data_IF_749426961912
#
_entry.id   IF_749426961912
#
_cell.length_a   1.000
_cell.length_b   1.000
_cell.length_c   1.000
_cell.angle_alpha   90.00
_cell.angle_beta   90.00
_cell.angle_gamma   90.00
#
_symmetry.space_group_name_H-M   'P 1'
#
loop_
_entity.id
_entity.type
_entity.pdbx_description
1 polymer ?
#
# COMPACT_ATOMS: atom_id res chain seq x y z
N UNK A 1 20.93 -9.52 4.26
CA UNK A 1 18.84 -9.74 4.60
C UNK A 1 18.32 -9.88 5.90
N UNK A 2 18.46 -8.54 6.56
CA UNK A 2 17.70 -8.60 8.12
C UNK A 2 16.50 -8.90 8.01
N UNK A 3 15.75 -9.43 8.03
CA UNK A 3 14.33 -9.92 8.19
C UNK A 3 14.28 -10.86 9.15
N UNK A 4 13.73 -10.84 10.76
CA UNK A 4 13.51 -11.93 11.44
C UNK A 4 11.97 -12.64 11.10
N UNK A 5 12.35 -14.14 11.10
CA UNK A 5 11.22 -15.00 10.39
C UNK A 5 9.64 -14.79 11.24
N UNK A 6 9.74 -13.96 12.38
CA UNK A 6 8.40 -13.69 12.83
C UNK A 6 7.25 -12.48 12.06
N UNK A 7 7.27 -12.51 11.10
CA UNK A 7 6.59 -11.32 10.11
C UNK A 7 6.31 -12.17 8.94
N UNK A 8 6.05 -13.31 9.28
CA UNK A 8 5.40 -13.92 7.93
C UNK A 8 3.45 -13.08 7.75
N UNK A 9 3.56 -12.75 6.22
CA UNK A 9 2.44 -11.97 6.09
C UNK A 9 1.42 -12.37 6.16
N UNK A 10 0.33 -11.70 6.73
CA UNK A 10 -1.13 -12.19 7.11
C UNK A 10 -1.67 -13.11 5.77
N UNK A 11 -1.95 -14.66 6.05
CA UNK A 11 -2.19 -15.11 4.67
C UNK A 11 -3.75 -14.58 4.25
N UNK A 12 -3.88 -14.33 3.55
CA UNK A 12 -4.97 -14.26 2.76
C UNK A 12 -6.40 -15.39 3.50
N UNK A 13 -7.40 -14.73 4.37
CA UNK A 13 -8.29 -15.19 5.06
C UNK A 13 -8.65 -16.43 4.39
N UNK A 14 -8.29 -17.76 4.51
CA UNK A 14 -8.88 -19.43 3.96
C UNK A 14 -10.44 -18.88 3.16
N UNK A 15 -11.45 -17.92 3.73
CA UNK A 15 -12.59 -17.39 2.96
C UNK A 15 -12.15 -17.05 2.01
N UNK A 16 -11.45 -15.59 1.71
CA UNK A 16 -11.45 -15.20 0.54
C UNK A 16 -10.86 -16.08 -0.65
N UNK A 17 -9.85 -16.97 -0.50
CA UNK A 17 -8.86 -17.95 -1.20
C UNK A 17 -9.96 -18.58 -2.41
N UNK A 18 -11.21 -19.24 -1.52
CA UNK A 18 -12.14 -20.07 -1.98
C UNK A 18 -13.35 -18.97 -2.52
N UNK A 19 -13.69 -18.06 -2.08
CA UNK A 19 -15.10 -17.39 -2.08
C UNK A 19 -14.47 -16.37 -3.43
N UNK A 20 -13.27 -15.83 -3.78
CA UNK A 20 -12.69 -14.95 -4.69
C UNK A 20 -13.54 -15.73 -6.40
N UNK A 21 -12.49 -16.71 -6.71
CA UNK A 21 -12.72 -17.56 -7.50
C UNK A 21 -14.49 -17.92 -8.14
N UNK A 22 -14.79 -18.43 -6.53
CA UNK A 22 -16.48 -18.66 -6.79
C UNK A 22 -17.64 -17.19 -7.14
N UNK A 23 -16.98 -16.58 -6.63
CA UNK A 23 -17.90 -14.84 -6.92
C UNK A 23 -17.65 -14.60 -8.32
N UNK A 24 -16.16 -14.33 -8.96
CA UNK A 24 -15.91 -14.71 -10.00
C UNK A 24 -16.55 -15.37 -11.15
N UNK A 25 -17.05 -16.80 -10.76
CA UNK A 25 -17.43 -17.19 -11.90
C UNK A 25 -19.14 -17.30 -11.85
N UNK A 26 -19.75 -16.69 -10.59
CA UNK A 26 -21.05 -16.16 -10.20
C UNK A 26 -21.64 -15.23 -11.31
N UNK A 27 -20.53 -14.48 -11.12
CA UNK A 27 -20.70 -12.85 -12.32
C UNK A 27 -20.16 -13.49 -13.65
N UNK A 28 -19.73 -14.00 -13.94
CA UNK A 28 -19.88 -14.50 -15.56
C UNK A 28 -20.46 -14.52 -16.40
N UNK A 29 -20.44 -13.42 -17.66
CA UNK A 29 -21.77 -13.53 -18.96
C UNK A 29 -23.06 -13.96 -18.84
N UNK A 30 -23.75 -13.73 -18.22
CA UNK A 30 -25.51 -14.99 -18.09
C UNK A 30 -26.49 -13.66 -18.99
N UNK A 31 -26.86 -14.51 -19.97
CA UNK A 31 -27.64 -14.06 -20.68
C UNK A 31 -27.51 -14.10 -22.09
N UNK A 32 -26.47 -14.05 -22.51
CA UNK A 32 -26.12 -13.65 -24.00
C UNK A 32 -26.28 -14.96 -24.78
N UNK A 33 -25.48 -16.03 -24.32
CA UNK A 33 -25.99 -17.50 -24.73
C UNK A 33 -27.17 -18.01 -24.36
N UNK A 34 -28.24 -17.45 -24.00
CA UNK A 34 -29.41 -17.61 -23.47
C UNK A 34 -30.14 -16.96 -24.74
N UNK A 35 -30.08 -15.80 -25.22
CA UNK A 35 -31.02 -15.01 -25.87
C UNK A 35 -30.35 -15.37 -27.17
N UNK A 36 -28.98 -16.11 -27.65
CA UNK A 36 -28.98 -16.45 -28.97
C UNK A 36 -29.57 -17.55 -28.96
N UNK A 37 -29.18 -18.69 -28.15
CA UNK A 37 -30.36 -19.87 -28.18
C UNK A 37 -31.74 -19.75 -28.17
N UNK A 38 -32.15 -18.48 -28.50
CA UNK A 38 -34.01 -18.40 -27.96
C UNK A 38 -33.88 -17.72 -29.27
N UNK A 39 -32.78 -16.90 -29.50
CA UNK A 39 -33.52 -16.24 -31.30
C UNK A 39 -32.62 -17.28 -32.53
N UNK A 40 -32.29 -18.02 -32.18
CA UNK A 40 -31.85 -19.50 -33.01
C UNK A 40 -32.60 -20.23 -33.55
N UNK A 41 -33.73 -20.09 -33.23
CA UNK A 41 -35.63 -20.56 -33.11
C UNK A 41 -35.99 -20.61 -34.33
N UNK A 42 -35.84 -21.65 -35.87
CA UNK A 42 -36.31 -21.20 -36.83
C UNK A 42 -37.72 -20.32 -36.87
N UNK A 43 -38.35 -19.49 -37.45
CA UNK A 43 -39.67 -19.10 -37.48
C UNK A 43 -40.26 -20.04 -38.73
N UNK A 44 -39.96 -20.84 -39.09
CA UNK A 44 -40.81 -21.93 -40.29
C UNK A 44 -40.14 -23.04 -39.82
N UNK A 45 -40.65 -23.98 -40.07
CA UNK A 45 -39.94 -25.20 -39.79
C UNK A 45 -39.66 -25.84 -41.83
N UNK A 46 -38.67 -26.56 -41.85
CA UNK A 46 -38.41 -27.17 -43.60
C UNK A 46 -39.67 -27.42 -44.23
N UNK A 47 -40.99 -27.50 -44.12
CA UNK A 47 -42.04 -27.81 -44.43
C UNK A 47 -43.30 -26.86 -44.81
N UNK A 48 -42.68 -25.46 -44.68
CA UNK A 48 -43.27 -24.05 -44.63
C UNK A 48 -44.35 -23.90 -43.54
N UNK A 49 -44.40 -24.49 -42.68
CA UNK A 49 -45.55 -24.56 -41.41
C UNK A 49 -44.58 -23.94 -40.35
N UNK A 50 -45.76 -22.55 -39.68
CA UNK A 50 -44.70 -22.17 -38.53
C UNK A 50 -44.45 -22.89 -36.89
N UNK A 51 -43.61 -22.69 -36.41
CA UNK A 51 -42.74 -23.71 -35.85
C UNK A 51 -44.05 -23.17 -34.55
N UNK A 52 -44.34 -24.97 -33.61
CA UNK A 52 -45.40 -24.18 -32.53
C UNK A 52 -45.04 -24.00 -31.69
N UNK A 53 -45.49 -23.31 -30.79
CA UNK A 53 -45.34 -22.98 -29.54
C UNK A 53 -44.34 -22.05 -29.49
N UNK A 54 -43.11 -21.10 -30.66
CA UNK A 54 -42.31 -20.66 -30.57
C UNK A 54 -42.45 -19.38 -29.67
N UNK A 55 -43.45 -18.60 -29.73
CA UNK A 55 -43.76 -17.25 -28.44
C UNK A 55 -44.16 -17.68 -27.25
N UNK A 56 -44.47 -19.41 -26.90
CA UNK A 56 -43.80 -19.62 -25.70
C UNK A 56 -42.88 -20.09 -24.89
N UNK A 57 -42.05 -20.42 -25.56
CA UNK A 57 -40.60 -20.71 -25.89
C UNK A 57 -39.42 -19.69 -25.50
N UNK A 58 -40.26 -18.30 -26.24
CA UNK A 58 -39.40 -17.08 -26.25
C UNK A 58 -39.81 -16.19 -24.91
N UNK A 59 -41.13 -16.35 -24.53
CA UNK A 59 -41.48 -16.22 -23.33
C UNK A 59 -41.21 -16.81 -22.10
N UNK A 60 -41.09 -17.96 -21.85
CA UNK A 60 -40.06 -19.07 -20.89
C UNK A 60 -38.66 -18.57 -20.45
N UNK A 61 -38.01 -18.42 -21.66
CA UNK A 61 -36.82 -17.71 -21.63
C UNK A 61 -36.03 -16.61 -21.16
N UNK A 62 -37.37 -15.41 -22.03
CA UNK A 62 -36.80 -14.27 -21.55
C UNK A 62 -37.31 -14.46 -19.63
N UNK A 63 -38.42 -14.27 -19.83
CA UNK A 63 -38.50 -15.11 -18.17
C UNK A 63 -37.38 -15.38 -17.13
N UNK A 64 -37.19 -16.69 -18.09
CA UNK A 64 -35.98 -17.15 -17.36
C UNK A 64 -34.69 -16.06 -17.60
N UNK A 65 -34.11 -14.90 -17.92
CA UNK A 65 -33.34 -14.60 -17.96
C UNK A 65 -33.67 -13.40 -16.59
N UNK A 66 -34.61 -12.46 -16.86
CA UNK A 66 -35.16 -11.72 -15.81
C UNK A 66 -34.66 -11.96 -14.80
N UNK A 67 -35.60 -12.96 -14.04
CA UNK A 67 -35.78 -14.08 -12.91
C UNK A 67 -33.75 -13.90 -12.30
N UNK A 68 -33.29 -14.67 -13.66
CA UNK A 68 -31.59 -14.91 -13.40
C UNK A 68 -30.89 -13.45 -13.34
N UNK A 69 -31.62 -12.93 -13.95
CA UNK A 69 -30.59 -11.25 -13.97
C UNK A 69 -31.10 -10.32 -12.38
N UNK A 70 -32.51 -10.86 -11.82
CA UNK A 70 -32.63 -9.83 -10.68
C UNK A 70 -32.48 -10.43 -9.64
N UNK A 71 -32.08 -12.06 -9.20
CA UNK A 71 -31.62 -12.86 -8.20
C UNK A 71 -29.80 -12.66 -8.25
N UNK A 72 -29.71 -12.57 -9.08
CA UNK A 72 -27.81 -12.82 -9.30
C UNK A 72 -27.91 -10.78 -8.89
N UNK A 73 -28.61 -10.07 -9.59
CA UNK A 73 -28.03 -8.43 -9.33
C UNK A 73 -28.25 -8.07 -8.07
N UNK A 74 -29.48 -8.51 -7.18
CA UNK A 74 -29.59 -8.79 -5.43
C UNK A 74 -28.71 -9.38 -4.77
N UNK A 75 -28.47 -10.15 -5.17
CA UNK A 75 -27.57 -11.65 -4.26
C UNK A 75 -26.11 -10.94 -4.18
N UNK A 76 -25.61 -10.46 -5.54
CA UNK A 76 -23.94 -10.06 -5.06
C UNK A 76 -24.11 -8.40 -4.00
N UNK A 77 -24.86 -7.52 -3.86
CA UNK A 77 -24.70 -6.35 -3.09
C UNK A 77 -24.86 -7.08 -1.67
N UNK A 78 -25.80 -8.31 -1.25
CA UNK A 78 -25.87 -9.05 -0.17
C UNK A 78 -24.98 -9.65 -0.05
N UNK A 79 -24.37 -10.45 -0.62
CA UNK A 79 -22.72 -11.39 -0.43
C UNK A 79 -21.97 -10.61 -0.25
N UNK A 80 -21.81 -9.56 -1.12
CA UNK A 80 -20.77 -8.46 -0.45
C UNK A 80 -20.58 -7.67 0.96
N UNK A 81 -22.09 -7.36 0.83
CA UNK A 81 -22.00 -6.56 2.57
C UNK A 81 -22.03 -7.14 3.68
N UNK A 82 -22.29 -8.48 3.49
CA UNK A 82 -22.22 -9.45 4.63
C UNK A 82 -21.01 -10.19 5.00
N UNK A 83 -19.98 -10.40 3.50
CA UNK A 83 -18.46 -11.09 3.80
C UNK A 83 -17.22 -9.94 3.73
N UNK A 84 -17.52 -8.70 3.45
CA UNK A 84 -16.77 -7.60 3.55
C UNK A 84 -15.45 -8.34 2.63
N UNK A 85 -15.23 -8.84 1.67
CA UNK A 85 -14.24 -9.38 1.04
C UNK A 85 -13.59 -8.35 0.34
N UNK A 86 -13.81 -7.28 0.35
CA UNK A 86 -13.10 -6.47 -0.98
C UNK A 86 -13.07 -5.10 0.20
N UNK A 87 -13.01 -5.38 1.32
CA UNK A 87 -12.44 -4.38 2.44
C UNK A 87 -10.61 -4.67 2.62
N UNK A 88 -10.16 -3.28 2.08
CA UNK A 88 -8.53 -3.47 1.80
C UNK A 88 -8.11 -4.08 0.25
N UNK A 89 -9.09 -4.23 -0.28
CA UNK A 89 -8.63 -4.09 -1.95
C UNK A 89 -8.12 -2.73 -2.75
N UNK A 90 -9.02 -2.24 -2.70
CA UNK A 90 -9.55 -0.67 -3.08
C UNK A 90 -9.04 0.43 -2.63
N UNK A 91 -8.18 -0.10 -1.70
CA UNK A 91 -7.85 0.88 -0.37
C UNK A 91 -6.73 1.45 -0.33
N UNK A 92 -5.73 1.50 -1.76
CA UNK A 92 -4.52 1.92 -2.01
C UNK A 92 -4.21 3.46 -0.95
N UNK A 93 -5.25 4.10 -1.00
CA UNK A 93 -5.40 5.68 -0.36
C UNK A 93 -5.44 5.06 1.21
N UNK A 94 -5.76 3.79 1.62
CA UNK A 94 -5.38 3.71 2.58
C UNK A 94 -4.06 2.61 2.89
N UNK A 95 -3.30 2.49 2.06
CA UNK A 95 -2.06 1.80 2.36
C UNK A 95 -1.13 2.87 3.02
N UNK A 96 -1.25 4.61 2.55
CA UNK A 96 -0.52 5.24 3.15
C UNK A 96 -0.78 6.07 4.35
N UNK A 97 -2.14 5.58 4.20
CA UNK A 97 -2.77 6.08 5.70
C UNK A 97 -2.23 5.12 7.32
N UNK A 98 -2.53 4.08 6.34
CA UNK A 98 -1.93 3.26 7.47
C UNK A 98 -0.48 3.20 7.52
N UNK A 99 0.30 3.32 6.45
CA UNK A 99 1.84 3.39 6.76
C UNK A 99 2.40 4.68 7.65
N UNK A 100 1.36 5.92 7.72
CA UNK A 100 1.51 7.01 8.25
C UNK A 100 1.21 6.70 10.02
N UNK A 101 0.12 6.02 10.25
CA UNK A 101 -0.32 5.44 11.36
C UNK A 101 0.70 4.63 12.08
N UNK A 102 1.25 3.82 11.53
CA UNK A 102 1.80 2.57 11.90
C UNK A 102 3.31 3.18 12.36
N UNK A 103 4.00 3.67 11.78
CA UNK A 103 5.22 5.06 11.95
C UNK A 103 4.92 5.64 13.36
N UNK A 104 4.17 6.30 13.26
CA UNK A 104 3.48 7.05 14.19
C UNK A 104 3.20 6.23 15.54
N UNK A 105 2.55 5.48 15.65
CA UNK A 105 2.48 4.37 16.71
C UNK A 105 3.74 4.01 16.96
N UNK A 106 4.94 3.43 16.17
CA UNK A 106 5.78 3.01 16.85
C UNK A 106 7.21 3.93 17.05
N UNK A 107 6.95 5.25 17.02
CA UNK A 107 7.74 6.30 17.72
C UNK A 107 6.72 6.36 19.45
N UNK A 108 5.83 6.64 19.21
CA UNK A 108 5.24 6.56 20.58
C UNK A 108 5.35 5.40 21.57
N UNK A 109 5.38 4.08 20.89
CA UNK A 109 5.76 3.12 21.66
C UNK A 109 7.04 2.97 22.19
N UNK A 110 8.00 3.43 21.35
CA UNK A 110 9.80 3.72 21.79
C UNK A 110 9.63 4.71 22.68
N UNK A 111 8.88 6.10 22.42
CA UNK A 111 9.20 7.02 23.54
C UNK A 111 9.03 6.23 25.08
N UNK A 112 7.49 6.00 24.82
CA UNK A 112 6.96 4.99 26.21
C UNK A 112 7.73 4.32 26.89
N UNK A 113 8.48 3.35 26.24
CA UNK A 113 9.22 2.29 26.64
C UNK A 113 10.69 3.17 27.04
N UNK A 114 11.08 4.25 26.20
CA UNK A 114 12.39 4.80 26.92
C UNK A 114 12.41 5.65 27.63
N UNK A 115 11.25 6.38 28.14
CA UNK A 115 10.81 7.25 29.17
C UNK A 115 10.70 6.18 30.32
N UNK A 116 9.65 5.20 30.46
CA UNK A 116 9.67 4.57 31.58
C UNK A 116 11.22 3.69 32.00
N UNK A 117 11.88 2.95 31.20
CA UNK A 117 13.10 2.65 31.89
C UNK A 117 14.23 3.46 31.80
N UNK A 118 14.38 4.45 31.54
CA UNK A 118 15.43 5.47 31.60
C UNK A 118 14.70 6.50 32.85
N UNK A 119 13.63 6.00 33.25
CA UNK A 119 13.30 7.07 34.19
C UNK A 119 14.03 7.52 35.41
N UNK A 120 14.91 6.89 35.86
CA UNK A 120 15.71 6.75 37.30
C UNK A 120 17.30 7.35 36.83
N UNK A 121 17.58 7.06 35.27
CA UNK A 121 18.64 7.98 35.31
C UNK A 121 18.87 9.25 34.26
N UNK A 122 17.88 9.71 34.29
CA UNK A 122 17.66 10.85 33.57
C UNK A 122 18.20 11.87 34.60
N UNK A 123 18.44 11.80 36.03
CA UNK A 123 19.21 12.33 36.50
C UNK A 123 20.81 12.56 37.03
N UNK A 124 21.17 11.82 35.88
CA UNK A 124 22.61 11.51 35.86
C UNK A 124 23.22 11.86 34.62
N UNK A 125 22.52 11.86 33.58
CA UNK A 125 23.60 12.02 32.35
C UNK A 125 22.75 13.30 31.69
N UNK A 126 23.19 13.94 31.58
CA UNK A 126 22.37 15.18 30.07
C UNK A 126 22.28 14.94 28.84
N UNK A 127 22.73 13.98 28.37
CA UNK A 127 22.53 13.33 26.70
C UNK A 127 21.67 12.25 26.96
N UNK A 128 21.13 11.77 27.76
CA UNK A 128 19.72 10.67 27.39
C UNK A 128 18.73 11.62 27.86
N UNK A 129 18.83 12.94 28.58
CA UNK A 129 17.52 13.82 28.44
C UNK A 129 17.44 14.20 27.16
N UNK A 130 18.75 14.73 26.56
CA UNK A 130 18.39 15.60 25.62
C UNK A 130 18.20 14.54 24.11
N UNK A 131 18.64 13.16 24.32
CA UNK A 131 18.01 12.29 23.30
C UNK A 131 16.57 11.87 23.62
N UNK A 132 15.97 12.09 24.57
CA UNK A 132 14.71 11.68 25.02
C UNK A 132 13.74 12.75 24.33
N UNK A 133 14.25 13.96 24.12
CA UNK A 133 13.30 15.18 24.61
C UNK A 133 13.59 15.31 22.38
N UNK A 134 14.69 15.00 22.10
CA UNK A 134 14.47 15.08 20.35
C UNK A 134 14.14 13.28 19.97
N UNK A 135 13.75 12.46 20.52
CA UNK A 135 12.76 11.50 19.97
C UNK A 135 11.28 11.93 20.26
N UNK A 136 11.16 12.71 21.47
CA UNK A 136 9.61 13.28 21.58
C UNK A 136 9.18 14.07 20.57
N UNK A 137 9.89 15.25 20.14
CA UNK A 137 9.29 15.95 18.94
C UNK A 137 9.54 15.46 17.70
N UNK A 138 10.31 14.28 17.61
CA UNK A 138 9.92 13.46 16.25
C UNK A 138 8.75 12.35 15.86
N UNK A 139 8.64 12.07 17.68
CA UNK A 139 7.24 11.94 17.57
C UNK A 139 6.50 12.43 17.67
N UNK A 140 5.90 13.74 17.84
CA UNK A 140 5.28 14.85 17.76
C UNK A 140 5.22 14.91 16.07
N UNK A 141 6.16 15.16 15.58
CA UNK A 141 6.41 15.36 14.00
C UNK A 141 5.62 14.55 13.14
N UNK A 142 3.92 14.85 13.26
CA UNK A 142 3.26 13.98 12.37
C UNK A 142 3.97 13.99 10.88
N UNK A 143 5.16 14.96 10.44
CA UNK A 143 5.31 14.64 8.88
C UNK A 143 6.45 13.57 8.99
N UNK A 144 6.70 12.78 8.80
CA UNK A 144 8.40 12.33 8.43
C UNK A 144 9.42 12.85 7.87
N UNK A 145 9.20 14.11 6.68
CA UNK A 145 10.25 14.98 6.79
C UNK A 145 10.96 15.20 7.55
N UNK A 146 11.62 14.51 7.47
CA UNK A 146 12.84 14.45 8.56
C UNK A 146 13.66 15.95 8.61
N UNK A 147 13.42 16.82 7.25
CA UNK A 147 13.66 17.90 6.91
C UNK A 147 12.52 18.65 6.52
N UNK A 148 12.28 20.07 6.44
CA UNK A 148 11.45 20.85 5.56
C UNK A 148 12.66 21.17 4.41
N UNK A 149 12.04 21.45 3.33
CA UNK A 149 12.79 21.52 2.08
C UNK A 149 13.63 22.68 2.17
N UNK A 150 13.48 23.63 3.19
CA UNK A 150 14.30 24.70 3.39
C UNK A 150 15.53 24.13 3.95
N UNK A 151 15.18 23.08 5.19
CA UNK A 151 15.98 22.81 5.46
C UNK A 151 16.77 21.89 4.76
N UNK A 152 16.44 21.18 3.81
CA UNK A 152 17.11 20.37 2.96
C UNK A 152 18.14 21.07 1.93
N UNK A 153 17.40 22.42 1.76
CA UNK A 153 18.59 23.22 1.21
C UNK A 153 19.90 23.85 1.98
N UNK A 154 19.26 24.08 3.21
CA UNK A 154 20.41 24.63 4.31
C UNK A 154 21.97 23.28 4.59
N UNK A 155 21.07 22.21 4.41
CA UNK A 155 22.28 21.18 4.73
C UNK A 155 23.23 20.88 3.55
N UNK A 156 22.43 20.76 2.17
CA UNK A 156 22.84 20.87 0.93
C UNK A 156 24.04 21.79 1.21
N UNK A 157 23.93 23.15 1.07
CA UNK A 157 25.10 23.86 1.33
C UNK A 157 26.36 23.81 2.78
N UNK A 158 25.48 23.37 3.39
CA UNK A 158 26.59 23.10 4.88
C UNK A 158 27.68 21.88 4.33
N UNK A 159 26.99 21.14 3.51
CA UNK A 159 28.05 20.08 2.61
C UNK A 159 29.28 20.41 2.19
N UNK A 160 28.66 21.57 0.94
CA UNK A 160 29.91 21.91 0.27
C UNK A 160 30.16 22.53 0.34
N UNK A 161 29.85 23.82 1.53
CA UNK A 161 31.16 23.96 2.57
C UNK A 161 32.39 22.99 3.07
N UNK A 162 31.89 21.94 3.39
CA UNK A 162 33.08 20.77 4.09
C UNK A 162 33.50 20.36 2.69
N UNK A 163 33.05 20.15 1.80
CA UNK A 163 33.76 19.70 0.55
C UNK A 163 34.45 21.22 0.16
N UNK A 164 34.41 22.25 -0.35
CA UNK A 164 35.20 22.95 -0.66
C UNK A 164 36.61 23.04 0.53
N UNK A 165 36.55 22.69 1.98
CA UNK A 165 37.43 22.64 2.87
C UNK A 165 38.61 21.79 2.82
N UNK A 166 37.62 20.58 2.49
CA UNK A 166 38.43 19.67 2.28
C UNK A 166 39.30 19.53 0.82
N UNK A 167 38.70 19.84 0.24
CA UNK A 167 39.85 20.57 -1.22
C UNK A 167 40.57 21.28 -0.92
N UNK A 168 40.61 22.39 -0.22
CA UNK A 168 41.58 23.32 0.06
C UNK A 168 42.68 22.69 1.09
N UNK A 169 42.30 21.46 2.08
CA UNK A 169 42.89 20.92 2.58
C UNK A 169 44.09 20.19 1.58
N UNK A 170 43.23 19.64 0.31
CA UNK A 170 44.10 18.45 -0.57
C UNK A 170 45.33 19.25 -1.04
N UNK A 171 45.21 20.66 -1.27
CA UNK A 171 46.61 21.65 -1.53
C UNK A 171 48.06 21.31 -0.87
N UNK A 172 47.70 20.91 0.44
CA UNK A 172 48.56 20.58 1.32
C UNK A 172 49.56 18.99 1.45
N UNK A 173 50.01 19.24 0.65
CA UNK A 173 51.21 18.02 0.65
C UNK A 173 51.14 17.07 1.85
N UNK A 174 51.66 17.62 3.15
CA UNK A 174 51.79 16.56 4.50
C UNK A 174 50.29 16.37 4.64
N UNK A 175 48.88 16.20 3.58
CA UNK A 175 48.22 15.41 3.80
C UNK A 175 47.89 14.08 3.70
N UNK A 176 47.09 13.08 3.97
CA UNK A 176 47.34 12.01 3.16
C UNK A 176 45.98 12.33 2.08
N UNK A 177 46.10 11.85 1.01
CA UNK A 177 44.62 12.40 0.27
C UNK A 177 43.77 11.25 -0.26
N UNK A 178 44.70 9.83 0.35
CA UNK A 178 43.14 8.88 0.70
C UNK A 178 42.50 8.89 1.92
N UNK A 179 42.88 9.59 3.32
CA UNK A 179 41.66 10.36 4.41
C UNK A 179 40.71 11.54 3.38
N UNK A 180 41.44 11.95 2.72
CA UNK A 180 40.29 13.17 2.25
C UNK A 180 39.10 12.65 1.37
N UNK A 181 40.10 11.56 0.55
CA UNK A 181 38.93 10.85 -0.54
C UNK A 181 37.69 10.00 0.19
N UNK A 182 38.04 9.36 1.25
CA UNK A 182 37.18 8.77 2.23
C UNK A 182 36.45 9.58 2.70
N UNK A 183 36.33 10.42 3.53
CA UNK A 183 36.02 11.66 3.97
C UNK A 183 34.75 12.10 2.54
N UNK A 184 35.53 12.93 1.68
CA UNK A 184 34.73 12.91 0.89
C UNK A 184 33.48 12.13 0.03
N UNK A 185 33.79 10.94 0.11
CA UNK A 185 32.62 9.38 -0.14
C UNK A 185 31.67 9.54 1.39
N UNK A 186 32.05 9.74 2.18
CA UNK A 186 31.24 10.19 3.22
C UNK A 186 29.94 10.62 3.01
N UNK A 187 30.61 12.29 2.63
CA UNK A 187 29.71 13.31 2.30
C UNK A 187 28.91 13.38 1.07
N UNK A 188 29.16 12.20 0.15
CA UNK A 188 28.43 12.38 -1.02
C UNK A 188 27.36 11.23 -0.67
N UNK A 189 27.82 10.20 0.62
CA UNK A 189 26.80 9.02 0.51
C UNK A 189 25.62 9.45 1.87
N UNK A 190 25.59 10.67 2.22
CA UNK A 190 24.85 11.63 3.53
C UNK A 190 24.09 12.70 2.06
N UNK A 191 24.50 13.14 0.81
CA UNK A 191 23.63 14.16 0.16
C UNK A 191 22.83 12.97 -0.21
N UNK A 192 23.51 11.97 -0.83
CA UNK A 192 22.88 10.24 -1.64
C UNK A 192 21.24 10.73 -1.10
N UNK A 193 21.91 9.71 0.51
CA UNK A 193 20.41 9.85 1.49
C UNK A 193 19.66 11.22 1.32
N UNK A 194 19.99 11.94 1.54
CA UNK A 194 18.62 12.92 1.87
C UNK A 194 18.15 12.95 0.08
N UNK A 195 18.64 12.96 -0.55
CA UNK A 195 17.89 12.93 -1.81
C UNK A 195 16.67 11.72 -2.02
N UNK A 196 16.94 11.04 -1.47
CA UNK A 196 16.11 9.44 -1.58
C UNK A 196 14.81 9.37 -0.39
N UNK A 197 14.93 10.94 0.69
CA UNK A 197 14.03 11.05 1.31
C UNK A 197 12.85 12.26 1.03
#
# INVERSE_FOLDING_TARGET
MIFRPQNTPRAMSKKRRWFMPALLGWTGMRGVVSLAAALSIPVTLDNGTLFPQRDLILFITFVAILLTLLVQGLTLPYIINKTRLFEGIFDETDEEVTRKKMKQGLKTHIYEYLKDKYADEIGGNTVIAKLLQQWEERAKAADDTWMSEKSKLIFVELLEIQRQYLTELNKDPKINEEIIRQQLYQIDLEEERLKMI
#
